data_IF_140545565535
#
_entry.id   IF_140545565535
#
_cell.length_a   1.000
_cell.length_b   1.000
_cell.length_c   1.000
_cell.angle_alpha   90.00
_cell.angle_beta   90.00
_cell.angle_gamma   90.00
#
_symmetry.space_group_name_H-M   'P 1'
#
loop_
_entity.id
_entity.type
_entity.pdbx_description
1 polymer ?
#
# COMPACT_ATOMS: atom_id res chain seq x y z
N UNK A 1 39.18 30.15 50.55
CA UNK A 1 38.59 29.99 52.28
C UNK A 1 37.18 29.69 52.13
N UNK A 2 36.82 28.78 52.45
CA UNK A 2 34.91 28.09 52.85
C UNK A 2 34.14 28.90 51.34
N UNK A 3 33.84 27.73 51.05
CA UNK A 3 32.46 26.77 51.87
C UNK A 3 31.51 28.00 51.61
N UNK A 4 29.96 27.43 51.28
CA UNK A 4 29.04 26.56 51.30
C UNK A 4 27.97 26.99 50.96
N UNK A 5 27.10 26.17 50.46
CA UNK A 5 25.73 25.72 50.10
C UNK A 5 24.57 26.25 49.36
N UNK A 6 23.94 25.28 48.56
CA UNK A 6 22.63 24.49 48.00
C UNK A 6 21.73 24.36 49.18
N UNK A 7 20.38 24.44 48.42
CA UNK A 7 19.18 24.09 48.75
C UNK A 7 18.22 24.52 47.59
N UNK A 8 17.68 23.85 46.73
CA UNK A 8 16.47 22.93 46.93
C UNK A 8 15.55 22.77 47.86
N UNK A 9 14.13 23.07 46.82
CA UNK A 9 13.10 22.58 47.10
C UNK A 9 11.57 23.42 46.15
N UNK A 10 11.20 23.10 45.63
CA UNK A 10 9.93 21.95 45.26
C UNK A 10 9.07 22.04 46.21
N UNK A 11 8.07 22.86 46.15
CA UNK A 11 6.48 22.57 46.41
C UNK A 11 5.52 23.01 45.82
N UNK A 12 4.88 22.58 44.84
CA UNK A 12 4.12 21.51 44.44
C UNK A 12 2.31 21.35 44.66
N UNK A 13 1.60 21.13 43.91
CA UNK A 13 0.22 20.25 44.17
C UNK A 13 -1.14 21.73 44.42
N UNK A 14 -1.62 21.78 43.19
CA UNK A 14 -3.17 21.31 42.92
C UNK A 14 -3.47 21.42 42.02
N UNK A 15 -3.88 20.74 41.14
CA UNK A 15 -5.01 20.48 39.84
C UNK A 15 -4.57 19.17 39.08
N UNK A 16 -5.10 17.91 39.93
CA UNK A 16 -5.16 16.75 40.24
C UNK A 16 -6.87 16.26 39.81
N UNK A 17 -6.90 15.75 38.47
CA UNK A 17 -7.81 14.43 38.37
C UNK A 17 -9.47 15.30 38.02
N UNK A 18 -9.61 14.44 36.48
CA UNK A 18 -10.65 13.92 36.35
C UNK A 18 -10.79 13.39 34.94
N UNK A 19 -10.73 12.09 34.77
CA UNK A 19 -10.56 11.15 33.53
C UNK A 19 -11.57 10.46 34.32
N UNK A 20 -12.20 9.93 33.53
CA UNK A 20 -12.95 8.25 34.16
C UNK A 20 -14.45 8.50 34.25
N UNK A 21 -15.35 8.43 33.56
CA UNK A 21 -16.77 7.73 33.83
C UNK A 21 -17.04 7.89 32.06
N UNK A 22 -17.28 7.52 31.46
CA UNK A 22 -18.79 6.95 30.21
C UNK A 22 -17.98 6.42 29.10
N UNK A 23 -17.97 4.74 29.85
CA UNK A 23 -18.26 3.93 28.33
C UNK A 23 -18.98 2.84 29.41
N UNK A 24 -20.34 3.37 28.53
CA UNK A 24 -21.53 1.63 29.10
C UNK A 24 -22.82 2.22 28.18
N UNK A 25 -23.06 1.26 27.09
CA UNK A 25 -24.42 1.11 27.08
C UNK A 25 -24.88 1.76 25.83
N UNK A 26 -26.09 1.18 24.38
CA UNK A 26 -25.42 0.56 23.50
C UNK A 26 -26.30 1.72 22.38
N UNK A 27 -26.31 1.02 21.15
CA UNK A 27 -26.92 1.04 20.01
C UNK A 27 -28.42 1.61 20.09
N UNK A 28 -28.23 2.99 19.61
CA UNK A 28 -29.66 3.46 19.19
C UNK A 28 -29.37 4.49 17.69
N UNK A 29 -30.30 3.44 16.63
CA UNK A 29 -29.92 4.03 15.58
C UNK A 29 -31.40 5.56 15.56
N UNK A 30 -31.14 6.58 15.77
CA UNK A 30 -32.04 7.38 14.92
C UNK A 30 -31.79 8.40 13.78
N UNK A 31 -32.79 8.12 13.16
CA UNK A 31 -33.20 8.68 11.55
C UNK A 31 -33.00 10.32 12.15
N UNK A 32 -32.23 10.77 11.41
CA UNK A 32 -32.51 12.35 11.16
C UNK A 32 -32.30 12.74 10.00
N UNK A 33 -33.91 12.58 9.31
CA UNK A 33 -33.92 13.24 7.99
C UNK A 33 -33.62 15.07 8.45
N UNK A 34 -32.76 15.75 8.16
CA UNK A 34 -32.25 16.92 7.46
C UNK A 34 -31.16 17.51 7.22
N UNK A 35 -30.94 16.90 5.80
CA UNK A 35 -29.64 17.94 4.95
C UNK A 35 -30.03 17.65 3.95
N UNK A 36 -30.49 19.17 3.22
CA UNK A 36 -30.74 18.40 1.75
C UNK A 36 -29.80 18.29 0.55
N UNK A 37 -29.02 17.31 0.50
CA UNK A 37 -28.27 16.58 -0.66
C UNK A 37 -28.84 16.38 -1.80
N UNK A 38 -29.32 17.81 -2.66
CA UNK A 38 -30.01 17.56 -3.95
C UNK A 38 -29.24 16.28 -4.79
N UNK A 39 -30.37 15.31 -5.17
CA UNK A 39 -29.71 14.17 -6.63
C UNK A 39 -29.34 14.58 -7.05
N UNK A 40 -29.76 16.29 -7.55
CA UNK A 40 -28.73 16.99 -8.77
C UNK A 40 -27.16 17.06 -8.70
N UNK A 41 -26.85 17.44 -7.45
CA UNK A 41 -25.14 17.17 -7.35
C UNK A 41 -25.03 16.13 -7.79
N UNK A 42 -25.00 14.80 -7.28
CA UNK A 42 -24.85 13.31 -7.18
C UNK A 42 -24.56 13.22 -9.19
N UNK A 43 -25.66 13.78 -10.09
CA UNK A 43 -25.29 13.96 -11.88
C UNK A 43 -24.33 14.19 -12.59
N UNK A 44 -23.91 15.88 -11.95
CA UNK A 44 -23.30 16.91 -12.15
C UNK A 44 -21.98 16.03 -11.95
N UNK A 45 -21.58 15.30 -10.98
CA UNK A 45 -20.14 14.95 -10.95
C UNK A 45 -20.08 13.90 -11.55
N UNK A 46 -20.98 12.80 -11.61
CA UNK A 46 -20.68 11.69 -12.50
C UNK A 46 -20.37 12.46 -14.15
N UNK A 47 -21.41 12.93 -14.34
CA UNK A 47 -21.66 13.72 -15.73
C UNK A 47 -20.07 14.42 -16.32
N UNK A 48 -18.93 15.29 -14.79
CA UNK A 48 -18.07 15.56 -15.55
C UNK A 48 -16.98 14.72 -15.34
N UNK A 49 -17.01 13.05 -15.16
CA UNK A 49 -15.75 12.50 -15.00
C UNK A 49 -16.29 11.22 -16.65
N UNK A 50 -17.39 12.05 -17.73
CA UNK A 50 -17.55 11.18 -18.98
C UNK A 50 -17.10 11.95 -20.40
N UNK A 51 -17.02 13.26 -19.86
CA UNK A 51 -16.49 13.97 -21.62
C UNK A 51 -15.14 12.58 -21.82
N UNK A 52 -15.57 12.26 -22.49
CA UNK A 52 -15.03 11.85 -23.89
C UNK A 52 -13.57 12.36 -24.48
N UNK A 53 -12.29 13.09 -24.15
CA UNK A 53 -11.73 13.29 -24.86
C UNK A 53 -11.36 11.93 -25.60
N UNK A 54 -11.20 11.99 -26.31
CA UNK A 54 -10.63 11.05 -27.15
C UNK A 54 -9.21 11.17 -27.73
N UNK A 55 -8.27 11.45 -26.69
CA UNK A 55 -6.96 11.40 -26.69
C UNK A 55 -6.57 9.84 -26.26
N UNK A 56 -6.17 9.11 -27.42
CA UNK A 56 -5.98 7.70 -27.25
C UNK A 56 -4.75 7.67 -26.93
N UNK A 57 -4.52 7.09 -25.36
CA UNK A 57 -3.50 6.70 -24.94
C UNK A 57 -2.53 5.88 -25.85
N UNK A 58 -1.44 5.73 -26.10
CA UNK A 58 -0.61 4.85 -26.76
C UNK A 58 -1.12 3.73 -25.98
N UNK A 59 -1.19 2.30 -26.54
CA UNK A 59 -1.99 0.99 -26.09
C UNK A 59 -0.35 0.49 -25.35
N UNK A 60 0.76 1.30 -25.26
CA UNK A 60 2.03 0.16 -25.11
C UNK A 60 2.25 0.83 -23.21
N UNK A 61 1.68 1.87 -22.21
CA UNK A 61 1.79 1.67 -21.25
C UNK A 61 0.64 1.28 -20.66
N UNK A 62 -0.09 0.90 -21.41
CA UNK A 62 -0.84 -0.17 -20.48
C UNK A 62 -0.43 -1.66 -20.51
N UNK A 63 0.22 -2.10 -20.88
CA UNK A 63 0.90 -3.47 -21.36
C UNK A 63 1.59 -3.88 -20.04
N UNK A 64 2.25 -3.69 -19.05
CA UNK A 64 2.97 -3.85 -18.22
C UNK A 64 2.86 -3.18 -16.85
N UNK A 65 1.56 -3.73 -16.11
CA UNK A 65 1.46 -3.13 -14.95
C UNK A 65 1.82 -4.68 -14.00
N UNK A 66 2.08 -4.21 -12.82
CA UNK A 66 2.56 -5.16 -11.26
C UNK A 66 1.64 -6.49 -11.70
N UNK A 67 0.51 -6.18 -12.00
CA UNK A 67 -0.47 -7.58 -12.10
C UNK A 67 -1.11 -8.21 -10.47
N UNK A 68 -1.98 -8.76 -10.88
CA UNK A 68 -2.45 -9.51 -9.25
C UNK A 68 -1.32 -11.02 -9.47
N UNK A 69 -0.49 -11.32 -10.33
CA UNK A 69 0.67 -12.12 -9.94
C UNK A 69 1.27 -12.43 -9.04
N UNK A 70 2.27 -13.74 -8.44
CA UNK A 70 2.88 -13.13 -7.48
C UNK A 70 4.18 -12.92 -8.43
N UNK A 71 5.32 -12.16 -7.98
CA UNK A 71 6.60 -11.61 -8.69
C UNK A 71 7.46 -12.91 -8.11
N UNK A 72 8.52 -12.90 -9.03
CA UNK A 72 9.44 -13.79 -8.68
C UNK A 72 10.45 -13.37 -7.27
N UNK A 73 10.74 -14.10 -6.72
CA UNK A 73 12.28 -13.82 -5.55
C UNK A 73 13.06 -12.99 -6.24
N UNK A 74 13.28 -12.16 -5.62
CA UNK A 74 14.68 -11.72 -6.39
C UNK A 74 15.09 -9.98 -6.60
N UNK A 75 16.47 -9.74 -7.08
CA UNK A 75 16.64 -8.72 -6.85
C UNK A 75 16.35 -7.75 -8.49
N UNK A 76 15.56 -6.64 -8.22
CA UNK A 76 14.93 -5.70 -9.32
C UNK A 76 15.81 -4.45 -9.34
N UNK A 77 15.89 -4.46 -10.61
CA UNK A 77 16.35 -2.57 -11.31
C UNK A 77 14.96 -1.89 -11.52
N UNK A 78 14.75 -0.75 -11.15
CA UNK A 78 13.89 0.52 -11.63
C UNK A 78 14.67 0.89 -13.63
N UNK A 79 13.36 0.65 -13.86
CA UNK A 79 13.23 1.14 -15.66
C UNK A 79 12.31 1.85 -15.54
N UNK A 80 12.69 3.38 -15.36
CA UNK A 80 11.75 4.68 -15.79
C UNK A 80 11.18 4.61 -17.35
N UNK A 81 12.21 4.12 -18.20
CA UNK A 81 11.64 3.90 -19.98
C UNK A 81 10.06 3.87 -20.28
N UNK A 82 9.53 2.91 -19.24
CA UNK A 82 8.25 2.23 -18.98
C UNK A 82 7.38 3.36 -19.30
N UNK A 83 7.83 4.12 -18.34
CA UNK A 83 6.49 5.14 -18.00
C UNK A 83 7.14 7.11 -17.98
N UNK A 84 8.81 7.16 -19.18
CA UNK A 84 9.33 8.00 -19.11
C UNK A 84 8.66 9.40 -19.47
N UNK A 85 7.55 8.51 -20.85
CA UNK A 85 6.68 9.55 -21.53
C UNK A 85 5.37 9.44 -21.44
N UNK A 86 4.86 9.27 -20.11
CA UNK A 86 3.37 8.92 -19.75
C UNK A 86 3.36 10.07 -19.22
N UNK A 87 2.05 10.47 -20.44
CA UNK A 87 1.66 12.14 -19.81
C UNK A 87 1.07 12.18 -18.29
N UNK A 88 1.22 13.87 -18.25
CA UNK A 88 0.91 14.22 -16.85
C UNK A 88 0.45 15.68 -17.08
N UNK A 89 -0.20 16.62 -15.63
CA UNK A 89 0.09 17.81 -15.94
C UNK A 89 0.66 18.73 -14.68
N UNK A 90 1.39 19.62 -15.02
CA UNK A 90 2.29 20.26 -14.09
C UNK A 90 1.49 21.82 -14.45
N UNK A 91 0.76 22.16 -12.86
CA UNK A 91 -0.11 23.41 -12.73
C UNK A 91 -1.04 23.60 -14.15
N UNK A 92 -1.77 22.48 -14.30
CA UNK A 92 -2.17 22.45 -15.56
C UNK A 92 -2.05 22.73 -17.43
N UNK A 93 -0.36 22.45 -17.05
CA UNK A 93 0.15 22.25 -18.00
C UNK A 93 0.54 21.15 -18.70
N UNK A 94 0.20 20.65 -19.79
CA UNK A 94 0.51 19.35 -20.64
C UNK A 94 2.42 19.30 -19.89
N UNK A 95 2.68 17.82 -19.61
CA UNK A 95 4.21 17.88 -19.02
C UNK A 95 4.35 15.71 -19.44
N UNK A 96 5.15 15.45 -19.03
CA UNK A 96 5.31 13.81 -19.17
C UNK A 96 6.15 13.86 -17.75
N UNK A 97 5.90 12.45 -17.09
CA UNK A 97 6.68 11.84 -16.16
C UNK A 97 8.02 12.06 -15.83
N UNK A 98 8.49 11.52 -16.85
CA UNK A 98 9.90 12.43 -16.89
C UNK A 98 10.63 13.01 -16.55
N UNK A 99 9.83 14.34 -17.48
CA UNK A 99 10.10 15.89 -17.34
C UNK A 99 10.04 16.21 -15.87
N UNK A 100 8.78 15.78 -15.39
CA UNK A 100 8.26 16.37 -14.27
C UNK A 100 9.10 15.28 -13.10
N UNK A 101 9.54 14.75 -13.03
CA UNK A 101 10.59 14.16 -12.35
C UNK A 101 11.62 15.01 -11.81
N UNK A 102 12.82 14.66 -13.43
CA UNK A 102 13.71 15.48 -13.30
C UNK A 102 13.86 16.91 -13.00
N UNK A 103 12.71 17.46 -13.22
CA UNK A 103 12.36 18.68 -12.88
C UNK A 103 12.65 19.12 -10.83
N UNK A 104 11.00 18.59 -10.44
CA UNK A 104 11.05 17.91 -8.93
C UNK A 104 12.47 17.67 -8.59
N UNK A 105 13.24 16.64 -9.10
CA UNK A 105 14.18 16.25 -8.28
C UNK A 105 15.58 17.25 -8.38
N UNK A 106 15.40 18.13 -9.30
CA UNK A 106 16.55 19.08 -9.41
C UNK A 106 15.95 20.30 -8.29
N UNK A 107 14.95 20.47 -8.25
CA UNK A 107 14.44 21.35 -7.34
C UNK A 107 14.65 21.19 -6.04
N UNK A 108 14.75 20.30 -5.74
CA UNK A 108 15.00 19.95 -4.09
C UNK A 108 13.47 19.65 -3.14
N UNK A 109 12.78 18.87 -3.42
CA UNK A 109 11.71 19.34 -2.75
C UNK A 109 11.59 19.21 -1.41
N UNK A 110 10.99 20.23 -0.36
CA UNK A 110 11.08 20.56 0.47
C UNK A 110 10.04 20.12 1.45
N UNK A 111 8.49 20.05 0.45
CA UNK A 111 7.57 19.20 1.17
C UNK A 111 6.85 18.89 0.19
N UNK A 112 6.49 17.32 0.55
CA UNK A 112 6.06 15.92 0.12
C UNK A 112 4.35 16.89 0.44
N UNK A 113 3.58 16.47 -0.70
CA UNK A 113 1.95 15.93 -0.18
C UNK A 113 1.55 15.23 0.56
N UNK A 114 0.53 16.28 1.62
CA UNK A 114 0.01 15.41 2.87
C UNK A 114 -0.93 14.27 2.35
N UNK A 115 -0.72 13.17 3.09
CA UNK A 115 -2.41 12.59 2.84
C UNK A 115 -2.11 11.74 1.46
N UNK A 116 -3.78 11.26 0.73
CA UNK A 116 -3.21 10.53 -0.10
C UNK A 116 -4.62 11.66 -0.99
N UNK A 117 -4.39 12.52 -2.10
CA UNK A 117 -5.15 12.95 -3.05
C UNK A 117 -4.68 12.72 -4.23
N UNK A 118 -5.42 11.32 -4.50
CA UNK A 118 -5.51 10.11 -5.92
C UNK A 118 -4.88 10.99 -6.93
N UNK A 119 -5.47 12.34 -7.19
CA UNK A 119 -5.81 12.99 -8.77
C UNK A 119 -4.37 13.91 -8.81
N UNK A 120 -4.31 14.69 -7.41
CA UNK A 120 -3.36 15.62 -7.28
C UNK A 120 -2.54 15.95 -6.15
N UNK A 121 -0.89 16.26 -6.25
CA UNK A 121 0.01 15.97 -5.73
C UNK A 121 0.60 17.49 -5.55
N UNK A 122 0.47 18.08 -4.28
CA UNK A 122 1.27 19.63 -4.49
C UNK A 122 2.88 19.35 -4.27
N UNK A 123 3.73 19.91 -4.34
CA UNK A 123 4.86 19.73 -4.00
C UNK A 123 5.82 20.70 -3.69
N UNK A 124 6.05 21.06 -2.57
CA UNK A 124 6.73 22.94 -2.32
C UNK A 124 8.26 22.30 -2.73
N UNK A 125 8.93 23.61 -3.22
CA UNK A 125 10.61 23.50 -3.71
C UNK A 125 10.52 25.18 -3.14
N UNK A 126 11.89 25.04 -3.44
CA UNK A 126 12.55 26.85 -2.93
C UNK A 126 12.18 27.71 -3.87
N UNK A 127 11.96 26.93 -5.46
CA UNK A 127 11.44 28.05 -6.60
C UNK A 127 9.99 28.14 -6.42
N UNK A 128 8.77 27.76 -5.44
CA UNK A 128 7.27 27.90 -5.13
C UNK A 128 6.66 26.40 -5.16
N UNK A 129 5.35 26.26 -5.20
CA UNK A 129 4.66 25.39 -5.21
C UNK A 129 4.55 24.51 -7.02
N UNK A 130 4.94 23.16 -6.84
CA UNK A 130 4.78 22.68 -8.11
C UNK A 130 3.24 21.55 -7.92
N UNK A 131 2.55 21.86 -8.55
CA UNK A 131 0.74 21.11 -8.35
C UNK A 131 1.18 20.11 -9.80
N UNK A 132 1.32 18.67 -9.28
CA UNK A 132 0.96 17.58 -10.37
C UNK A 132 0.00 17.21 -10.26
N UNK A 133 -0.79 16.50 -11.35
CA UNK A 133 -2.12 16.24 -11.48
C UNK A 133 -1.82 15.27 -12.67
N UNK A 134 -2.63 14.13 -12.58
CA UNK A 134 -2.80 12.72 -13.58
C UNK A 134 -4.09 12.20 -13.84
N UNK A 135 -4.71 12.95 -14.87
CA UNK A 135 -6.40 12.74 -14.81
C UNK A 135 -6.74 11.20 -15.06
N UNK A 136 -5.70 10.23 -15.55
CA UNK A 136 -5.80 8.80 -15.86
C UNK A 136 -5.29 8.09 -14.73
N UNK A 137 -3.85 8.43 -14.33
CA UNK A 137 -3.05 7.31 -13.61
C UNK A 137 -2.90 8.20 -12.66
N UNK A 138 -3.30 8.24 -11.63
CA UNK A 138 -2.95 8.11 -9.74
C UNK A 138 -1.87 7.33 -9.60
N UNK A 139 -2.02 5.88 -9.69
CA UNK A 139 -0.72 5.35 -9.53
C UNK A 139 0.71 6.33 -10.60
N UNK A 140 0.69 6.71 -11.21
CA UNK A 140 1.83 7.92 -11.50
C UNK A 140 1.76 8.48 -10.66
N UNK A 141 1.42 9.20 -10.58
CA UNK A 141 1.61 10.09 -8.80
C UNK A 141 2.44 9.58 -7.51
N UNK A 142 1.58 8.25 -7.55
CA UNK A 142 2.02 7.40 -6.49
C UNK A 142 3.74 7.26 -6.15
N UNK A 143 4.19 6.58 -7.79
CA UNK A 143 5.19 6.00 -8.09
C UNK A 143 6.05 7.88 -8.23
N UNK A 144 5.82 8.53 -8.56
CA UNK A 144 6.45 9.84 -8.80
C UNK A 144 6.74 10.08 -7.30
N UNK A 145 5.84 9.82 -5.89
CA UNK A 145 6.31 10.68 -4.65
C UNK A 145 6.85 9.63 -4.12
N UNK A 146 6.95 8.29 -4.21
CA UNK A 146 8.08 7.36 -3.73
C UNK A 146 9.37 7.53 -4.22
N UNK A 147 9.52 7.77 -5.59
CA UNK A 147 10.57 8.29 -6.01
C UNK A 147 11.88 9.22 -5.44
N UNK A 148 10.88 10.09 -5.24
CA UNK A 148 11.66 11.94 -4.91
C UNK A 148 11.49 11.27 -3.29
N UNK A 149 10.63 10.28 -2.73
CA UNK A 149 10.94 10.40 -0.98
C UNK A 149 12.48 9.75 -0.65
N UNK A 150 12.84 8.91 -1.82
CA UNK A 150 14.36 8.44 -1.70
C UNK A 150 15.25 9.51 -2.11
N UNK A 151 14.83 10.27 -2.98
CA UNK A 151 15.86 11.21 -3.40
C UNK A 151 15.85 12.49 -2.38
N UNK A 152 15.02 12.85 -1.51
CA UNK A 152 14.86 13.50 -0.76
C UNK A 152 15.96 13.42 1.01
N UNK A 153 15.98 11.82 0.48
CA UNK A 153 16.89 11.08 1.82
C UNK A 153 18.23 11.02 1.15
N UNK A 154 18.97 11.54 0.29
CA UNK A 154 19.69 11.59 -0.43
C UNK A 154 20.07 10.44 -1.27
N UNK A 155 19.29 9.31 -1.47
CA UNK A 155 19.42 8.11 -2.08
C UNK A 155 18.91 8.19 -3.35
N UNK A 156 19.81 7.49 -4.44
CA UNK A 156 19.67 7.95 -5.82
C UNK A 156 18.74 6.80 -6.34
N UNK A 157 17.40 6.91 -6.96
CA UNK A 157 16.57 5.24 -6.79
C UNK A 157 17.11 4.51 -7.53
N UNK A 158 17.92 5.00 -8.78
CA UNK A 158 18.69 4.26 -10.18
C UNK A 158 19.24 3.64 -9.44
N UNK A 159 20.12 3.97 -8.64
CA UNK A 159 21.50 2.75 -8.22
C UNK A 159 20.57 1.87 -7.22
N UNK A 160 20.31 1.93 -6.64
CA UNK A 160 19.47 1.09 -5.77
C UNK A 160 18.65 -0.36 -6.24
N UNK A 161 19.34 -0.90 -6.03
CA UNK A 161 18.87 -2.89 -6.10
C UNK A 161 17.33 -2.69 -5.33
N UNK A 162 16.41 -3.21 -5.55
CA UNK A 162 15.14 -3.29 -5.01
C UNK A 162 14.41 -5.16 -4.57
N UNK A 163 14.28 -5.96 -3.95
CA UNK A 163 14.21 -7.20 -3.66
C UNK A 163 12.57 -7.15 -2.66
N UNK A 164 11.96 -7.89 -4.22
CA UNK A 164 10.78 -8.44 -3.36
C UNK A 164 10.46 -9.49 -2.10
N UNK A 165 9.78 -9.28 -1.17
CA UNK A 165 9.57 -9.99 -0.11
C UNK A 165 8.22 -10.56 0.13
N UNK A 166 7.08 -9.73 -0.27
CA UNK A 166 6.17 -9.42 0.46
C UNK A 166 4.80 -9.44 -0.46
N UNK A 167 3.29 -10.10 -0.71
CA UNK A 167 2.41 -9.75 -1.52
C UNK A 167 1.23 -9.86 -0.92
N UNK A 168 0.78 -9.02 -0.63
CA UNK A 168 -0.70 -8.51 0.33
C UNK A 168 -2.08 -8.53 -0.25
N UNK A 169 -2.99 -8.76 0.37
CA UNK A 169 -4.06 -9.17 -0.48
C UNK A 169 -5.08 -7.92 0.32
N UNK A 170 -5.44 -6.63 -0.40
CA UNK A 170 -6.08 -5.62 0.44
C UNK A 170 -7.31 -6.10 0.23
N UNK A 171 -8.27 -5.39 1.91
CA UNK A 171 -9.69 -6.04 1.63
C UNK A 171 -10.52 -5.73 0.52
N UNK A 172 -10.03 -4.49 -0.20
CA UNK A 172 -10.67 -4.10 -1.37
C UNK A 172 -10.36 -5.40 -2.44
N UNK A 173 -9.55 -5.84 -2.52
CA UNK A 173 -9.59 -7.18 -3.34
C UNK A 173 -8.35 -6.42 -4.23
N UNK A 174 -7.60 -5.59 -4.10
CA UNK A 174 -6.47 -4.63 -5.11
C UNK A 174 -5.04 -5.59 -4.38
N UNK A 175 -4.19 -6.10 -5.05
CA UNK A 175 -2.65 -6.13 -4.21
C UNK A 175 -1.67 -5.53 -4.42
N UNK A 176 -0.82 -5.86 -3.13
CA UNK A 176 0.10 -5.11 -2.68
C UNK A 176 1.55 -5.61 -3.03
N UNK A 177 2.54 -5.24 -3.82
CA UNK A 177 3.80 -5.72 -3.73
C UNK A 177 4.74 -4.98 -2.73
N UNK A 178 5.49 -5.73 -1.94
CA UNK A 178 6.17 -4.81 -0.95
C UNK A 178 7.66 -5.21 -1.18
N UNK A 179 8.33 -4.11 -1.27
CA UNK A 179 10.11 -3.97 -1.26
C UNK A 179 10.63 -3.35 -0.19
N UNK A 180 11.94 -4.51 0.00
CA UNK A 180 12.83 -3.52 0.49
C UNK A 180 13.98 -2.71 -0.68
N UNK A 181 14.47 -1.95 -0.21
CA UNK A 181 15.31 -0.88 -1.08
C UNK A 181 16.73 -1.06 -0.56
N UNK A 182 17.75 -1.60 -1.09
CA UNK A 182 19.28 -1.48 -0.99
C UNK A 182 20.31 -0.77 -1.95
N UNK A 183 20.96 0.37 -1.62
CA UNK A 183 21.84 1.46 -1.80
C UNK A 183 22.90 1.77 -0.87
N UNK A 184 23.78 2.08 -1.56
CA UNK A 184 24.99 1.42 -0.83
C UNK A 184 25.53 0.59 0.52
N UNK A 185 25.24 -0.37 -0.27
CA UNK A 185 25.82 -1.77 0.57
C UNK A 185 25.13 -1.62 2.11
N UNK A 186 23.27 -1.02 2.29
CA UNK A 186 22.81 -0.88 3.15
C UNK A 186 21.28 -1.07 2.84
N UNK A 187 20.03 -1.82 3.46
CA UNK A 187 19.08 -1.79 3.60
C UNK A 187 18.78 0.02 3.67
N UNK A 188 18.12 0.76 2.44
CA UNK A 188 17.40 2.14 3.01
C UNK A 188 15.96 2.81 3.15
N UNK A 189 15.53 1.67 2.57
CA UNK A 189 14.10 1.82 3.01
C UNK A 189 13.71 0.12 3.11
N UNK A 190 12.50 0.07 3.81
CA UNK A 190 12.31 -1.31 4.34
C UNK A 190 10.89 -1.45 3.79
N UNK A 191 10.06 -0.53 3.37
CA UNK A 191 8.61 -0.89 2.83
C UNK A 191 8.61 0.62 1.58
N UNK A 192 8.69 -0.02 0.34
CA UNK A 192 8.05 0.15 -0.71
C UNK A 192 7.65 -0.35 -0.97
N UNK A 193 6.14 -0.12 -2.01
CA UNK A 193 5.23 -0.81 -2.05
C UNK A 193 4.42 -0.68 -3.43
N UNK A 194 3.80 -1.25 -4.55
CA UNK A 194 2.93 -0.83 -5.36
C UNK A 194 2.25 -1.77 -5.41
N UNK A 195 1.37 -1.34 -6.04
CA UNK A 195 -0.12 -1.85 -6.37
C UNK A 195 -0.22 -2.38 -7.70
N UNK A 196 -1.21 -3.16 -7.79
CA UNK A 196 -1.31 -4.54 -9.31
C UNK A 196 -1.24 -3.79 -10.53
N UNK A 197 -2.12 -2.53 -9.88
CA UNK A 197 -2.41 -1.26 -11.22
C UNK A 197 -1.56 -0.45 -11.26
N UNK A 198 -0.51 -1.18 -10.46
CA UNK A 198 0.79 0.32 -10.93
C UNK A 198 1.78 -0.39 -11.96
N UNK A 199 2.43 0.72 -12.99
CA UNK A 199 3.02 0.33 -14.16
C UNK A 199 4.18 -0.59 -13.78
N UNK A 200 4.78 -1.20 -14.28
CA UNK A 200 5.95 -2.40 -13.81
C UNK A 200 6.92 -1.75 -14.25
N UNK A 201 7.57 -0.73 -13.54
CA UNK A 201 8.87 0.12 -13.56
C UNK A 201 10.06 -1.12 -12.80
N UNK A 202 9.89 -1.94 -12.04
CA UNK A 202 11.21 -2.97 -11.67
C UNK A 202 11.01 -3.88 -12.96
N UNK A 203 12.54 -4.43 -13.23
CA UNK A 203 13.16 -5.12 -13.78
C UNK A 203 13.60 -5.87 -12.91
N UNK A 204 13.19 -7.39 -13.42
CA UNK A 204 14.01 -8.67 -12.45
C UNK A 204 15.02 -8.61 -13.25
N UNK A 205 16.16 -8.06 -12.64
CA UNK A 205 17.75 -8.43 -12.69
C UNK A 205 18.07 -9.93 -13.30
N UNK A 206 18.07 -9.88 -14.64
CA UNK A 206 18.34 -10.91 -15.48
C UNK A 206 19.28 -10.45 -16.61
N UNK A 207 20.47 -11.21 -16.35
CA UNK A 207 21.86 -10.34 -17.16
C UNK A 207 21.58 -11.65 -18.66
N UNK A 208 21.77 -10.80 -19.33
CA UNK A 208 21.26 -11.30 -20.38
C UNK A 208 22.91 -11.92 -21.35
N UNK A 209 23.01 -13.10 -20.90
CA UNK A 209 24.63 -13.37 -21.28
C UNK A 209 25.24 -13.47 -20.12
N UNK A 210 25.29 -14.36 -19.14
CA UNK A 210 26.46 -14.47 -18.02
C UNK A 210 27.99 -14.62 -18.51
N UNK A 211 28.88 -13.72 -18.71
CA UNK A 211 29.94 -14.28 -18.88
C UNK A 211 30.73 -15.28 -17.92
N UNK A 212 30.14 -15.38 -16.83
CA UNK A 212 30.83 -16.42 -15.95
C UNK A 212 29.31 -17.42 -16.12
N UNK A 213 29.55 -18.70 -15.97
CA UNK A 213 28.72 -19.43 -16.02
C UNK A 213 28.44 -19.77 -14.16
N UNK A 214 29.14 -19.32 -13.46
CA UNK A 214 28.85 -19.11 -12.22
C UNK A 214 28.06 -17.19 -11.73
N UNK A 215 27.92 -16.74 -12.34
CA UNK A 215 27.16 -15.83 -12.09
C UNK A 215 25.31 -16.24 -11.59
N UNK A 216 24.54 -16.70 -12.54
CA UNK A 216 23.61 -17.00 -11.58
C UNK A 216 23.28 -17.51 -9.97
N UNK A 217 24.72 -18.53 -9.79
CA UNK A 217 25.09 -18.66 -8.20
C UNK A 217 25.00 -17.64 -7.55
N UNK A 218 25.97 -16.53 -8.00
CA UNK A 218 26.24 -15.56 -7.58
C UNK A 218 25.09 -14.65 -7.28
N UNK A 219 24.01 -14.29 -7.68
CA UNK A 219 22.86 -13.73 -7.74
C UNK A 219 22.15 -13.91 -6.87
N UNK A 220 22.16 -15.72 -6.72
CA UNK A 220 21.53 -16.17 -5.51
C UNK A 220 21.83 -16.45 -4.55
N UNK A 221 23.02 -16.07 -4.03
CA UNK A 221 23.91 -16.28 -3.05
C UNK A 221 24.09 -14.53 -2.70
N UNK A 222 23.65 -13.37 -3.44
CA UNK A 222 23.84 -12.15 -3.17
C UNK A 222 22.30 -12.43 -2.73
N UNK A 223 21.60 -12.47 -3.51
CA UNK A 223 19.88 -12.29 -3.11
C UNK A 223 19.46 -12.96 -1.44
N UNK A 224 20.16 -14.03 -1.50
CA UNK A 224 20.06 -15.17 -0.13
C UNK A 224 20.68 -14.23 1.34
N UNK A 225 21.49 -13.45 0.80
CA UNK A 225 22.53 -13.30 1.87
C UNK A 225 21.43 -11.39 2.02
N UNK A 226 21.50 -10.73 1.25
CA UNK A 226 20.05 -9.57 1.48
C UNK A 226 18.61 -9.73 2.16
N UNK A 227 18.31 -11.01 1.87
CA UNK A 227 16.92 -11.46 2.48
C UNK A 227 17.37 -12.10 4.23
N UNK A 228 18.26 -12.44 4.50
CA UNK A 228 18.94 -13.13 5.46
C UNK A 228 19.33 -11.56 6.54
N UNK A 229 19.76 -10.98 6.14
CA UNK A 229 20.38 -9.60 6.56
C UNK A 229 19.21 -8.58 7.03
N UNK A 230 18.06 -8.41 5.78
CA UNK A 230 16.75 -7.76 5.90
C UNK A 230 15.84 -8.35 7.46
N UNK A 231 15.67 -9.79 7.50
CA UNK A 231 15.23 -10.65 8.07
C UNK A 231 15.66 -10.58 9.58
N UNK A 232 17.01 -10.30 10.25
CA UNK A 232 17.78 -10.24 10.86
C UNK A 232 17.84 -8.99 11.58
N UNK A 233 17.78 -7.95 11.02
CA UNK A 233 18.12 -6.39 10.92
C UNK A 233 16.50 -6.13 10.86
N UNK A 234 15.29 -6.88 10.84
CA UNK A 234 13.91 -6.14 11.11
C UNK A 234 13.91 -6.55 12.41
N UNK A 235 14.00 -8.47 12.85
CA UNK A 235 13.90 -9.02 13.77
C UNK A 235 14.54 -8.15 15.25
N UNK A 236 15.90 -7.70 15.11
CA UNK A 236 16.61 -6.99 15.88
C UNK A 236 16.05 -5.82 15.78
N UNK A 237 15.39 -5.07 15.25
CA UNK A 237 14.96 -3.71 15.42
C UNK A 237 15.96 -2.63 14.82
N UNK A 238 17.10 -3.17 14.77
CA UNK A 238 18.57 -2.24 13.92
C UNK A 238 17.30 -1.38 12.98
N UNK A 239 17.07 -1.76 12.08
CA UNK A 239 16.60 -1.56 11.41
C UNK A 239 15.23 0.00 11.13
N UNK A 240 14.94 -0.18 12.69
CA UNK A 240 13.97 0.91 12.86
C UNK A 240 14.80 2.12 13.41
N UNK A 241 15.97 2.27 13.36
CA UNK A 241 16.96 3.20 13.89
C UNK A 241 16.76 4.22 12.65
N UNK A 242 16.68 3.51 11.79
CA UNK A 242 17.02 4.44 10.19
C UNK A 242 15.42 5.76 10.41
N UNK A 243 14.23 4.97 11.28
CA UNK A 243 13.35 6.15 11.62
C UNK A 243 13.52 7.07 12.55
N UNK A 244 13.97 8.33 11.96
CA UNK A 244 14.13 9.63 12.64
C UNK A 244 12.75 10.13 13.65
N UNK A 245 11.77 9.84 12.99
CA UNK A 245 10.10 10.36 12.53
C UNK A 245 8.80 9.49 13.02
N UNK A 246 9.69 8.44 14.21
CA UNK A 246 8.56 7.40 15.41
C UNK A 246 9.00 7.40 16.18
N UNK A 247 8.60 7.07 17.67
CA UNK A 247 9.33 7.18 18.62
C UNK A 247 9.30 5.34 18.72
N UNK A 248 10.81 5.26 19.43
CA UNK A 248 11.62 3.91 19.89
C UNK A 248 10.61 3.33 20.29
N UNK A 249 9.86 2.26 19.89
CA UNK A 249 9.14 1.20 19.88
C UNK A 249 10.08 0.98 21.23
N UNK A 250 10.26 0.69 22.40
CA UNK A 250 10.80 -0.15 22.99
C UNK A 250 10.48 -1.32 22.74
N UNK A 251 11.11 -2.45 22.36
CA UNK A 251 11.62 -4.08 22.13
C UNK A 251 10.19 -4.50 22.73
N UNK A 252 8.50 -4.60 21.91
CA UNK A 252 8.07 -5.64 22.07
C UNK A 252 8.44 -7.27 22.36
N UNK A 253 8.12 -7.33 23.43
CA UNK A 253 8.48 -8.87 23.94
C UNK A 253 7.53 -9.21 22.84
N UNK A 254 8.08 -10.59 21.72
CA UNK A 254 7.06 -10.58 20.85
C UNK A 254 6.14 -11.07 21.80
N UNK A 255 4.49 -11.44 20.99
CA UNK A 255 3.28 -12.25 21.10
C UNK A 255 3.89 -12.97 20.37
N UNK A 256 4.27 -14.37 20.94
CA UNK A 256 5.16 -15.46 20.77
C UNK A 256 4.02 -16.01 20.05
N UNK A 257 4.18 -16.43 18.86
CA UNK A 257 3.23 -16.95 17.79
C UNK A 257 2.77 -15.47 17.32
N UNK A 258 2.42 -15.67 15.61
CA UNK A 258 1.64 -15.15 14.77
C UNK A 258 0.44 -15.86 16.13
N UNK A 259 -0.67 -14.95 15.97
CA UNK A 259 -2.23 -15.75 16.89
C UNK A 259 -2.53 -16.37 15.24
N UNK A 260 -2.00 -17.36 15.10
CA UNK A 260 -2.71 -18.32 14.14
C UNK A 260 -4.14 -18.78 14.87
N UNK A 261 -4.74 -18.66 15.79
CA UNK A 261 -5.88 -18.40 16.38
C UNK A 261 -7.04 -17.49 15.91
N UNK A 262 -6.17 -16.31 15.62
CA UNK A 262 -7.18 -14.84 14.89
C UNK A 262 -7.19 -14.92 13.44
N UNK A 263 -6.27 -15.37 13.02
CA UNK A 263 -5.97 -16.04 11.17
C UNK A 263 -7.06 -16.66 11.47
N UNK A 264 -7.16 -17.82 11.51
CA UNK A 264 -7.81 -18.76 11.55
C UNK A 264 -9.47 -18.53 12.08
N UNK A 265 -9.70 -17.73 12.67
CA UNK A 265 -11.03 -17.27 13.85
C UNK A 265 -11.37 -16.27 12.19
N UNK A 266 -10.50 -15.09 11.67
CA UNK A 266 -11.45 -14.71 10.50
C UNK A 266 -11.58 -15.68 9.37
N UNK A 267 -11.16 -16.38 9.33
CA UNK A 267 -11.20 -17.63 7.42
C UNK A 267 -12.41 -18.37 8.37
N UNK A 268 -12.55 -18.54 9.50
CA UNK A 268 -13.44 -19.70 9.94
C UNK A 268 -14.75 -18.64 9.71
N UNK A 269 -14.78 -17.06 10.38
CA UNK A 269 -15.47 -16.42 10.21
C UNK A 269 -16.68 -16.23 8.42
N UNK A 270 -15.48 -15.74 7.88
CA UNK A 270 -16.02 -15.86 6.23
C UNK A 270 -16.74 -16.99 5.80
N UNK A 271 -15.72 -18.64 6.16
CA UNK A 271 -16.28 -19.75 5.74
C UNK A 271 -18.05 -19.56 6.47
N UNK A 272 -18.19 -19.22 7.66
CA UNK A 272 -19.18 -18.97 8.28
C UNK A 272 -20.55 -18.30 7.73
N UNK A 273 -19.51 -17.02 7.29
CA UNK A 273 -20.50 -15.65 6.89
C UNK A 273 -21.36 -16.50 5.48
N UNK A 274 -20.52 -17.46 4.65
CA UNK A 274 -20.98 -17.35 3.18
C UNK A 274 -21.83 -18.50 3.42
N UNK A 275 -21.55 -20.04 4.39
CA UNK A 275 -22.82 -20.85 4.39
C UNK A 275 -23.71 -19.95 5.26
N UNK A 276 -23.48 -19.66 5.65
CA UNK A 276 -25.46 -18.21 6.36
C UNK A 276 -26.20 -17.77 5.01
N UNK A 277 -25.30 -17.26 4.21
CA UNK A 277 -26.53 -16.97 3.07
C UNK A 277 -26.15 -18.06 1.99
N UNK A 278 -25.77 -19.03 1.95
CA UNK A 278 -26.55 -20.05 1.08
C UNK A 278 -27.69 -20.43 1.77
N UNK A 279 -27.84 -20.91 3.58
CA UNK A 279 -28.76 -21.24 4.13
C UNK A 279 -30.19 -19.90 4.21
N UNK A 280 -29.57 -18.84 3.91
CA UNK A 280 -30.84 -17.50 3.91
C UNK A 280 -31.27 -17.78 2.47
N UNK A 281 -30.50 -17.98 1.22
CA UNK A 281 -31.35 -18.16 0.11
C UNK A 281 -32.37 -18.96 0.46
N UNK A 282 -31.87 -20.42 0.90
CA UNK A 282 -32.27 -21.65 0.70
C UNK A 282 -34.19 -21.12 1.57
N UNK A 283 -34.16 -21.02 2.74
CA UNK A 283 -34.89 -20.32 3.58
C UNK A 283 -36.44 -19.34 2.80
N UNK A 284 -35.10 -18.67 2.08
CA UNK A 284 -36.56 -17.44 0.99
C UNK A 284 -36.96 -18.29 0.11
N UNK A 285 -36.39 -19.02 -0.31
CA UNK A 285 -37.34 -20.36 -1.41
C UNK A 285 -37.74 -21.02 -0.79
N UNK A 286 -38.12 -21.41 0.32
CA UNK A 286 -38.95 -22.34 1.08
C UNK A 286 -40.17 -21.69 1.54
N UNK A 287 -39.74 -20.21 1.84
CA UNK A 287 -40.78 -19.72 2.66
C UNK A 287 -41.78 -18.66 1.22
N UNK A 288 -40.89 -18.48 0.03
CA UNK A 288 -41.55 -17.37 -0.64
C UNK A 288 -41.67 -18.33 -2.40
N UNK A 289 -42.81 -19.11 -2.52
CA UNK A 289 -42.68 -20.39 -3.39
C UNK A 289 -42.30 -19.64 -5.19
N UNK A 290 -43.04 -18.31 -5.31
CA UNK A 290 -42.69 -17.45 -6.34
C UNK A 290 -41.22 -17.12 -6.48
N UNK A 291 -40.30 -16.73 -5.61
CA UNK A 291 -38.84 -17.10 -5.30
C UNK A 291 -38.37 -18.46 -5.73
N UNK A 292 -38.48 -19.03 -5.54
CA UNK A 292 -38.06 -21.06 -5.61
C UNK A 292 -37.07 -20.68 -6.65
N UNK A 293 -36.91 -20.38 -7.55
CA UNK A 293 -36.47 -20.92 -9.10
C UNK A 293 -35.18 -19.70 -8.74
N UNK A 294 -35.62 -18.52 -8.85
CA UNK A 294 -33.98 -17.61 -8.68
C UNK A 294 -33.67 -17.77 -7.62
N UNK A 295 -34.19 -18.14 -6.12
CA UNK A 295 -33.21 -18.58 -5.18
C UNK A 295 -32.56 -20.12 -5.17
N UNK A 296 -33.13 -20.61 -5.98
CA UNK A 296 -32.23 -21.84 -5.94
C UNK A 296 -31.01 -22.01 -7.01
N UNK A 297 -30.90 -21.03 -7.83
CA UNK A 297 -30.22 -20.66 -9.08
C UNK A 297 -29.45 -19.74 -8.35
N UNK A 298 -29.61 -19.13 -7.58
CA UNK A 298 -28.52 -17.94 -6.43
C UNK A 298 -27.61 -19.15 -5.35
N UNK A 299 -28.39 -19.78 -4.68
CA UNK A 299 -27.76 -20.84 -3.43
C UNK A 299 -26.49 -21.59 -4.53
N UNK A 300 -27.24 -22.44 -5.59
CA UNK A 300 -26.45 -22.92 -6.10
C UNK A 300 -24.65 -22.79 -6.76
N UNK A 301 -24.71 -21.50 -7.29
CA UNK A 301 -23.82 -20.40 -7.75
C UNK A 301 -23.11 -20.09 -6.37
N UNK A 302 -23.86 -19.68 -5.82
CA UNK A 302 -23.14 -19.39 -4.47
C UNK A 302 -21.95 -20.67 -3.14
N UNK A 303 -22.99 -21.66 -3.93
CA UNK A 303 -22.46 -23.32 -3.60
C UNK A 303 -21.22 -23.85 -4.22
N UNK A 304 -20.73 -23.65 -5.57
CA UNK A 304 -20.00 -23.62 -6.55
C UNK A 304 -19.12 -22.87 -5.98
N UNK A 305 -18.82 -21.45 -5.85
CA UNK A 305 -18.22 -20.27 -5.73
C UNK A 305 -17.43 -20.96 -3.80
N UNK A 306 -18.53 -21.51 -3.01
CA UNK A 306 -17.96 -21.57 -1.72
C UNK A 306 -17.23 -22.46 -1.86
N UNK A 307 -17.55 -24.28 -2.81
CA UNK A 307 -16.70 -25.28 -3.07
C UNK A 307 -15.34 -24.87 -3.39
N UNK A 308 -15.34 -23.77 -4.50
CA UNK A 308 -13.57 -23.22 -5.15
C UNK A 308 -12.92 -22.55 -4.12
N UNK A 309 -13.23 -22.06 -3.90
CA UNK A 309 -12.19 -21.15 -2.35
C UNK A 309 -12.34 -22.62 -1.24
N UNK A 310 -13.31 -23.61 -0.64
CA UNK A 310 -12.91 -24.19 0.01
C UNK A 310 -11.51 -24.84 -0.35
N UNK A 311 -11.80 -25.54 -2.01
CA UNK A 311 -10.98 -26.20 -2.68
C UNK A 311 -9.27 -25.91 -2.65
N UNK A 312 -9.09 -24.61 -3.10
CA UNK A 312 -8.25 -23.63 -2.96
C UNK A 312 -7.72 -23.37 -1.60
N UNK A 313 -8.03 -23.01 -0.58
CA UNK A 313 -7.76 -22.99 0.77
C UNK A 313 -7.34 -24.41 0.87
N UNK A 314 -7.61 -25.43 1.09
CA UNK A 314 -7.48 -26.89 1.41
C UNK A 314 -6.01 -27.67 0.57
N UNK A 315 -5.48 -26.77 -0.08
CA UNK A 315 -4.62 -26.79 -1.06
C UNK A 315 -3.12 -26.54 -0.58
N UNK A 316 -3.09 -24.92 0.26
CA UNK A 316 -2.64 -24.44 0.91
C UNK A 316 -2.26 -25.04 2.62
N UNK A 317 -2.76 -25.50 3.02
CA UNK A 317 -2.64 -26.26 4.27
C UNK A 317 -1.73 -27.53 4.15
N UNK A 318 -2.10 -28.14 3.15
CA UNK A 318 -1.36 -29.23 2.67
C UNK A 318 1.08 -28.92 2.76
N UNK A 319 0.89 -28.01 2.55
CA UNK A 319 1.97 -27.60 1.90
C UNK A 319 2.76 -27.21 3.61
#
# INVERSE_FOLDING_TARGET
MKESHAETAIQGQHRKTLLNVLYNEPFRFTLLSHTGFSRGALYEWAGIVMSESNVSISPEVQALAFGRECLEFGSYELDLSVVKDAPMLENEQPTTFGQLYVKLRDAKVEQMPDGFAPWRHEYVTSEGAIVASCERHWRLLQLLRELLKLHSQGIEPQSCTWFYYEKDLSLDGDTVHSFFVVGDERIVNEHSCFGSDEPLVLKLKQESDPIWRSWPYYLEALNKYWYRRFYTETRSGQLMILRNDKPYLHYFERPSSVNIPEQRRTWMLAKVHRVLLIMLMLQVALLFPSLKLPCTILAILFGVDYLRHVWQTGHLERQ
#
